data_IF_044750553566
#
_entry.id   IF_044750553566
#
_cell.length_a   1.000
_cell.length_b   1.000
_cell.length_c   1.000
_cell.angle_alpha   90.00
_cell.angle_beta   90.00
_cell.angle_gamma   90.00
#
_symmetry.space_group_name_H-M   'P 1'
#
loop_
_entity.id
_entity.type
_entity.pdbx_description
1 polymer ?
#
# COMPACT_ATOMS: atom_id res chain seq x y z
N UNK A 1 21.15 -14.95 -15.50
CA UNK A 1 20.41 -15.95 -14.78
C UNK A 1 20.04 -15.17 -12.87
N UNK A 2 18.66 -15.18 -12.84
CA UNK A 2 18.59 -14.37 -11.91
C UNK A 2 18.74 -14.96 -10.64
N UNK A 3 20.11 -14.23 -9.87
CA UNK A 3 20.69 -15.00 -8.41
C UNK A 3 19.26 -14.41 -7.41
N UNK A 4 18.35 -13.31 -7.65
CA UNK A 4 16.86 -13.53 -6.72
C UNK A 4 16.18 -14.43 -6.97
N UNK A 5 15.83 -15.88 -8.51
CA UNK A 5 14.81 -16.54 -8.22
C UNK A 5 15.41 -17.44 -7.66
N UNK A 6 16.85 -17.95 -7.34
CA UNK A 6 17.60 -18.62 -6.27
C UNK A 6 17.34 -18.58 -5.10
N UNK A 7 17.87 -17.52 -4.45
CA UNK A 7 17.38 -17.20 -2.89
C UNK A 7 15.85 -17.74 -2.56
N UNK A 8 14.79 -17.07 -3.37
CA UNK A 8 13.57 -17.38 -3.04
C UNK A 8 13.18 -18.42 -2.88
N UNK A 9 13.69 -19.81 -3.83
CA UNK A 9 13.61 -21.50 -4.07
C UNK A 9 14.29 -21.60 -2.69
N UNK A 10 15.62 -21.56 -2.27
CA UNK A 10 15.65 -21.67 -1.18
C UNK A 10 15.37 -21.31 0.20
N UNK A 11 14.42 -20.90 0.39
CA UNK A 11 13.68 -20.14 1.62
C UNK A 11 14.70 -19.83 2.52
N UNK A 12 15.21 -18.70 2.20
CA UNK A 12 16.23 -17.91 2.50
C UNK A 12 15.54 -16.59 3.01
N UNK A 13 14.83 -16.15 3.72
CA UNK A 13 14.29 -15.11 5.00
C UNK A 13 15.39 -13.72 4.61
N UNK A 14 15.23 -13.26 4.11
CA UNK A 14 16.10 -11.52 3.93
C UNK A 14 15.66 -11.27 4.76
N UNK A 15 17.46 -10.97 5.26
CA UNK A 15 17.49 -10.07 6.83
C UNK A 15 17.15 -8.76 6.39
N UNK A 16 16.41 -8.12 6.82
CA UNK A 16 16.64 -6.68 6.83
C UNK A 16 16.75 -5.92 8.05
N UNK A 17 18.44 -4.84 7.32
CA UNK A 17 19.34 -4.14 8.34
C UNK A 17 18.31 -3.82 9.53
N UNK A 18 18.85 -4.00 11.03
CA UNK A 18 17.83 -3.70 12.10
C UNK A 18 18.14 -1.75 12.22
N UNK A 19 19.17 -1.58 11.26
CA UNK A 19 19.81 -0.19 11.88
C UNK A 19 18.89 0.71 11.78
N UNK A 20 17.41 0.90 10.58
CA UNK A 20 16.67 1.88 9.88
C UNK A 20 15.29 1.35 10.66
N UNK A 21 14.41 1.93 11.80
CA UNK A 21 13.16 1.14 11.91
C UNK A 21 12.30 1.54 10.82
N UNK A 22 11.80 0.14 10.96
CA UNK A 22 10.70 0.37 9.52
C UNK A 22 9.54 1.55 8.95
N UNK A 23 9.69 1.73 8.22
CA UNK A 23 8.61 2.71 7.61
C UNK A 23 6.72 2.25 8.55
N UNK A 24 6.43 3.50 8.85
CA UNK A 24 5.42 2.27 10.20
C UNK A 24 4.12 2.28 9.36
N UNK A 25 3.98 2.66 7.70
CA UNK A 25 2.63 2.26 6.59
C UNK A 25 3.30 1.60 5.91
N UNK A 26 2.28 0.85 4.43
CA UNK A 26 2.77 0.49 3.74
C UNK A 26 1.49 0.16 2.77
N UNK A 27 2.15 0.06 1.62
CA UNK A 27 1.43 0.76 0.33
C UNK A 27 1.53 -1.47 -0.59
N UNK A 28 0.05 -2.02 -0.38
CA UNK A 28 0.30 -2.90 -1.48
C UNK A 28 0.20 -2.83 -2.92
N UNK A 29 0.86 -3.08 -4.08
CA UNK A 29 0.66 -3.10 -5.21
C UNK A 29 1.51 -4.38 -6.32
N UNK A 30 0.82 -4.97 -7.15
CA UNK A 30 1.71 -6.02 -8.23
C UNK A 30 2.17 -5.01 -9.55
N UNK A 31 3.13 -3.83 -9.84
CA UNK A 31 3.48 -3.02 -10.60
C UNK A 31 4.81 -3.01 -10.03
N UNK A 32 5.45 -3.58 -10.89
CA UNK A 32 7.18 -3.59 -11.01
C UNK A 32 7.59 -2.47 -11.74
N UNK A 33 7.19 -1.36 -10.77
CA UNK A 33 7.95 0.02 -11.39
C UNK A 33 7.80 0.73 -10.23
N UNK A 34 8.49 2.27 -9.77
CA UNK A 34 8.64 2.31 -8.61
C UNK A 34 6.84 4.22 -8.56
N UNK A 35 6.35 3.43 -7.63
CA UNK A 35 5.20 4.30 -7.71
C UNK A 35 5.55 5.38 -6.55
N UNK A 36 6.59 5.36 -5.61
CA UNK A 36 6.68 6.82 -5.13
C UNK A 36 6.76 8.21 -5.65
N UNK A 37 6.93 8.75 -7.41
CA UNK A 37 6.97 9.61 -8.03
C UNK A 37 5.34 9.98 -8.52
N UNK A 38 4.43 8.82 -8.21
CA UNK A 38 3.41 9.15 -8.57
C UNK A 38 2.67 10.05 -7.49
N UNK A 39 2.48 11.41 -8.30
CA UNK A 39 1.33 12.28 -7.80
C UNK A 39 -0.48 11.79 -6.91
N UNK A 40 -0.78 11.34 -8.08
CA UNK A 40 -1.92 10.52 -7.11
C UNK A 40 -1.76 9.77 -5.77
N UNK A 41 -1.03 9.08 -5.65
CA UNK A 41 -0.72 8.44 -4.63
C UNK A 41 -0.03 9.61 -3.37
N UNK A 42 0.77 10.04 -3.89
CA UNK A 42 0.96 11.31 -2.92
C UNK A 42 -0.27 11.88 -2.04
N UNK A 43 -1.49 12.42 -3.64
CA UNK A 43 -2.63 13.29 -2.65
C UNK A 43 -3.38 12.25 -2.04
N UNK A 44 -3.50 10.84 -2.31
CA UNK A 44 -4.59 10.11 -1.82
C UNK A 44 -3.53 9.82 -0.39
N UNK A 45 -2.55 9.43 -0.17
CA UNK A 45 -1.93 9.29 0.96
C UNK A 45 -2.21 10.82 2.18
N UNK A 46 -2.12 11.75 1.23
CA UNK A 46 -2.14 13.18 2.20
C UNK A 46 -3.65 13.47 2.75
N UNK A 47 -4.81 12.69 1.92
CA UNK A 47 -5.55 13.08 2.45
C UNK A 47 -6.27 12.17 3.58
N UNK A 48 -5.08 10.73 3.84
CA UNK A 48 -5.41 10.24 4.96
C UNK A 48 -4.66 10.41 6.21
N UNK A 49 -3.65 11.81 5.98
CA UNK A 49 -2.49 12.19 6.98
C UNK A 49 -1.40 11.08 6.93
N UNK A 50 -0.93 10.88 5.73
CA UNK A 50 0.39 9.74 5.66
C UNK A 50 0.92 10.71 4.16
N UNK A 51 2.45 10.61 5.18
CA UNK A 51 3.21 11.14 3.65
C UNK A 51 3.95 9.79 3.50
N UNK A 52 4.73 9.75 1.76
CA UNK A 52 5.44 9.10 1.50
C UNK A 52 6.61 8.48 1.97
N UNK A 53 7.47 9.54 2.59
CA UNK A 53 8.72 8.63 3.36
C UNK A 53 7.76 8.18 4.66
N UNK A 54 6.49 7.98 4.93
CA UNK A 54 6.12 7.18 6.14
C UNK A 54 5.99 5.71 5.12
N UNK A 55 6.20 5.37 4.14
CA UNK A 55 5.49 4.47 3.53
C UNK A 55 6.24 3.58 3.11
N UNK A 56 6.57 2.16 3.20
CA UNK A 56 7.16 1.46 2.09
C UNK A 56 6.02 0.61 1.03
N UNK A 57 6.90 0.19 -0.14
CA UNK A 57 5.80 -0.10 -1.18
C UNK A 57 6.49 -1.69 -1.77
N UNK A 58 5.43 -2.84 -2.06
CA UNK A 58 6.01 -3.96 -1.34
C UNK A 58 4.23 -4.50 -2.26
N UNK A 59 5.02 -6.01 -2.81
CA UNK A 59 3.57 -6.45 -3.15
C UNK A 59 3.39 -7.75 -2.15
N UNK A 60 4.13 -7.63 -0.72
CA UNK A 60 4.27 -8.84 0.05
C UNK A 60 3.86 -8.07 1.15
N UNK A 61 2.86 -8.37 2.75
CA UNK A 61 2.33 -8.05 3.52
C UNK A 61 3.44 -8.29 4.57
N UNK A 62 3.89 -7.40 5.31
CA UNK A 62 5.30 -7.66 6.74
C UNK A 62 4.87 -7.21 7.99
N UNK A 63 5.12 -8.13 8.68
CA UNK A 63 4.62 -7.65 10.49
C UNK A 63 5.16 -6.12 10.44
N UNK A 64 4.67 -5.27 11.15
CA UNK A 64 5.44 -4.34 11.79
C UNK A 64 4.08 -3.04 11.14
N UNK A 65 4.40 -2.63 10.08
CA UNK A 65 3.49 -1.63 9.25
C UNK A 65 2.00 -1.79 9.30
N UNK A 66 1.46 -0.61 9.37
CA UNK A 66 0.07 -0.69 8.85
C UNK A 66 -0.01 -0.98 7.59
N UNK A 67 -1.17 -1.43 6.89
CA UNK A 67 -1.27 -1.07 5.79
C UNK A 67 -2.10 -0.23 5.30
N UNK A 68 -1.86 0.98 4.75
CA UNK A 68 -2.83 2.20 4.28
C UNK A 68 -3.54 2.03 3.28
N UNK A 69 -3.07 0.91 2.06
CA UNK A 69 -4.05 0.96 0.77
C UNK A 69 -3.22 -0.27 0.11
N UNK A 70 -4.22 -1.14 -0.08
CA UNK A 70 -3.96 -2.10 -0.94
C UNK A 70 -4.39 -2.19 -2.44
N UNK A 71 -3.81 -2.02 -3.19
CA UNK A 71 -4.03 -1.88 -4.71
C UNK A 71 -4.02 -3.08 -5.64
N UNK A 72 -3.63 -4.08 -5.03
CA UNK A 72 -3.11 -5.90 -5.80
C UNK A 72 -4.89 -6.12 -6.39
N UNK A 73 -4.02 -7.19 -7.19
CA UNK A 73 -5.65 -8.04 -8.11
C UNK A 73 -4.93 -9.23 -7.37
N UNK A 74 -5.81 -8.91 -6.04
CA UNK A 74 -5.82 -10.39 -5.73
C UNK A 74 -7.12 -10.63 -4.58
N UNK A 75 -8.11 -11.84 -4.77
CA UNK A 75 -8.93 -12.26 -4.01
C UNK A 75 -8.87 -12.46 -2.91
N UNK A 76 -7.96 -12.42 -2.00
CA UNK A 76 -7.95 -12.76 -0.51
C UNK A 76 -6.87 -10.80 0.40
N UNK A 77 -7.94 -10.24 0.23
CA UNK A 77 -7.56 -8.84 0.57
C UNK A 77 -6.95 -8.94 2.26
N UNK A 78 -6.25 -8.28 2.88
CA UNK A 78 -5.80 -7.82 4.40
C UNK A 78 -7.35 -6.74 4.62
N UNK A 79 -7.85 -7.54 5.68
CA UNK A 79 -8.86 -7.00 6.71
C UNK A 79 -8.64 -5.85 7.20
N UNK A 80 -7.00 -5.53 7.78
CA UNK A 80 -6.67 -4.51 8.42
C UNK A 80 -5.95 -3.35 7.24
N UNK A 81 -6.24 -3.61 5.88
CA UNK A 81 -6.09 -2.32 4.66
C UNK A 81 -7.03 -1.03 4.97
N UNK A 82 -6.40 0.01 5.19
CA UNK A 82 -7.59 1.15 5.52
C UNK A 82 -8.24 1.51 3.96
N UNK A 83 -7.47 1.84 3.00
CA UNK A 83 -7.94 1.87 1.71
C UNK A 83 -8.08 0.72 0.91
N UNK A 84 -8.56 0.38 -0.21
CA UNK A 84 -8.98 -0.79 -0.90
C UNK A 84 -9.66 -0.63 -2.44
N UNK A 85 -8.46 -0.84 -3.42
CA UNK A 85 -8.77 -0.50 -4.55
C UNK A 85 -8.75 -1.38 -5.58
N UNK A 86 -8.95 -1.26 -7.13
CA UNK A 86 -8.54 -2.04 -8.16
C UNK A 86 -6.95 -1.26 -8.45
N UNK A 87 -6.24 -2.37 -9.10
CA UNK A 87 -5.18 -1.39 -9.58
C UNK A 87 -5.28 -0.06 -10.20
N UNK A 88 -3.97 0.06 -9.87
CA UNK A 88 -3.69 1.80 -10.03
C UNK A 88 -4.07 2.73 -11.16
N UNK A 89 -3.75 1.63 -11.79
CA UNK A 89 -3.67 1.77 -13.77
C UNK A 89 -5.39 1.66 -13.59
N UNK A 90 -6.29 0.80 -13.22
CA UNK A 90 -7.56 0.55 -13.25
C UNK A 90 -7.88 2.04 -12.57
N UNK A 91 -7.79 2.18 -11.80
CA UNK A 91 -8.49 3.49 -10.60
C UNK A 91 -7.79 4.74 -11.29
N UNK A 92 -7.01 4.74 -12.18
CA UNK A 92 -6.63 6.16 -13.22
C UNK A 92 -7.65 6.29 -14.31
N UNK A 93 -8.46 5.16 -14.82
CA UNK A 93 -9.15 5.31 -15.70
C UNK A 93 -10.30 5.37 -15.91
N UNK A 94 -10.80 4.67 -14.75
CA UNK A 94 -12.37 4.71 -13.87
C UNK A 94 -13.06 5.47 -13.05
N UNK A 95 -13.87 6.12 -13.77
CA UNK A 95 -14.59 7.17 -12.56
C UNK A 95 -14.94 6.77 -11.52
N UNK A 96 -15.56 5.12 -11.58
CA UNK A 96 -16.25 4.70 -10.42
C UNK A 96 -15.30 3.94 -9.48
N UNK A 97 -13.91 3.91 -9.81
CA UNK A 97 -13.36 3.15 -9.16
C UNK A 97 -12.65 4.76 -8.19
N UNK A 98 -12.80 5.94 -8.73
CA UNK A 98 -12.01 7.51 -7.88
C UNK A 98 -13.16 7.03 -7.29
N UNK A 99 -14.23 7.53 -7.27
CA UNK A 99 -15.61 7.50 -6.48
C UNK A 99 -15.39 6.51 -5.17
N UNK A 100 -15.66 5.49 -5.55
CA UNK A 100 -15.29 4.34 -4.44
C UNK A 100 -13.96 4.72 -3.75
N UNK A 101 -12.99 4.80 -4.04
CA UNK A 101 -11.85 5.64 -3.63
C UNK A 101 -12.44 6.55 -2.48
N UNK A 102 -12.77 7.30 -3.21
CA UNK A 102 -12.98 9.11 -2.31
C UNK A 102 -14.40 8.63 -0.93
N UNK A 103 -14.92 7.94 -1.68
CA UNK A 103 -15.90 7.19 -0.27
C UNK A 103 -15.24 6.36 0.89
N UNK A 104 -14.26 5.73 0.62
CA UNK A 104 -13.29 4.86 1.03
C UNK A 104 -12.76 5.97 2.28
N UNK A 105 -12.00 7.17 1.91
CA UNK A 105 -10.95 7.74 2.47
C UNK A 105 -12.36 8.83 3.31
N UNK A 106 -13.62 9.29 2.97
CA UNK A 106 -14.63 9.89 3.74
C UNK A 106 -14.88 8.92 4.85
N UNK A 107 -15.51 7.77 5.03
CA UNK A 107 -15.84 7.12 5.53
C UNK A 107 -14.36 6.81 6.72
N UNK A 108 -13.52 6.81 6.54
CA UNK A 108 -12.15 6.61 7.12
C UNK A 108 -11.89 8.01 8.06
N UNK A 109 -11.91 8.90 7.33
CA UNK A 109 -11.95 10.21 7.82
C UNK A 109 -12.85 10.43 9.33
N UNK A 110 -14.85 10.23 9.22
CA UNK A 110 -15.60 10.52 9.85
C UNK A 110 -15.32 9.51 11.07
N UNK A 111 -14.82 7.91 10.69
CA UNK A 111 -14.73 7.21 11.83
C UNK A 111 -13.66 7.79 12.78
N UNK A 112 -12.30 7.98 12.25
CA UNK A 112 -11.08 8.73 13.32
C UNK A 112 -11.75 9.96 13.78
N UNK A 113 -12.79 11.08 13.17
CA UNK A 113 -13.58 11.97 13.96
C UNK A 113 -14.14 11.49 15.05
N UNK A 114 -15.11 10.13 14.88
CA UNK A 114 -15.53 10.04 16.50
C UNK A 114 -14.95 9.31 17.65
N UNK A 115 -13.67 8.88 17.42
CA UNK A 115 -12.90 8.01 18.05
C UNK A 115 -12.02 8.94 18.84
N UNK A 116 -12.44 10.42 18.27
CA UNK A 116 -11.86 11.45 19.42
C UNK A 116 -12.48 12.47 19.90
#
# INVERSE_FOLDING_TARGET
MEKSAFLDAMNITRWRSADKPGKPFLVLHDIDADLSAQSFIEQVLGLVNVTLDECDFDCEIHKGPQVVWDMRKTKRRPRVAWLVTAPLNDVMQNGDEKRQLWQQICQLLNTRQSER
#
